data_IF_078938858737
#
_entry.id   IF_078938858737
#
_cell.length_a   1.000
_cell.length_b   1.000
_cell.length_c   1.000
_cell.angle_alpha   90.00
_cell.angle_beta   90.00
_cell.angle_gamma   90.00
#
_symmetry.space_group_name_H-M   'P 1'
#
loop_
_entity.id
_entity.type
_entity.pdbx_description
1 polymer ?
#
# COMPACT_ATOMS: atom_id res chain seq x y z
N UNK A 1 -10.49 8.88 11.24
CA UNK A 1 -10.96 8.49 9.97
C UNK A 1 -10.68 7.38 9.53
N UNK A 2 -11.67 6.40 9.25
CA UNK A 2 -10.97 4.88 8.17
C UNK A 2 -10.54 5.38 7.22
N UNK A 3 -9.78 4.32 6.45
CA UNK A 3 -8.66 4.47 5.37
C UNK A 3 -9.74 4.84 4.16
N UNK A 4 -11.41 4.17 3.79
CA UNK A 4 -12.48 3.76 3.23
C UNK A 4 -12.64 5.67 3.10
N UNK A 5 -13.01 6.04 4.42
CA UNK A 5 -13.39 7.48 4.14
C UNK A 5 -12.53 8.75 4.07
N UNK A 6 -11.10 8.32 3.95
CA UNK A 6 -9.87 9.31 3.80
C UNK A 6 -10.03 8.92 1.81
N UNK A 7 -10.09 7.77 1.17
CA UNK A 7 -10.01 7.44 0.33
C UNK A 7 -11.49 8.14 -0.55
N UNK A 8 -12.39 7.56 0.03
CA UNK A 8 -13.54 8.28 -0.56
C UNK A 8 -13.95 10.12 -0.43
N UNK A 9 -12.98 11.08 0.30
CA UNK A 9 -12.96 12.02 0.68
C UNK A 9 -12.03 12.81 -0.47
N UNK A 10 -10.89 12.31 -0.83
CA UNK A 10 -10.28 12.27 -1.26
C UNK A 10 -10.62 12.07 -3.06
N UNK A 11 -11.48 11.08 -3.57
CA UNK A 11 -12.04 10.53 -4.84
C UNK A 11 -10.90 9.47 -5.05
N UNK A 12 -11.71 8.19 -5.66
CA UNK A 12 -11.28 7.24 -5.90
C UNK A 12 -10.04 7.22 -7.24
N UNK A 13 -10.56 8.16 -8.05
CA UNK A 13 -10.01 8.77 -9.16
C UNK A 13 -8.36 8.84 -8.86
N UNK A 14 -8.12 10.00 -7.48
CA UNK A 14 -6.93 10.81 -7.25
C UNK A 14 -5.96 9.48 -6.43
N UNK A 15 -6.53 8.46 -6.04
CA UNK A 15 -5.93 7.23 -5.35
C UNK A 15 -5.23 6.15 -6.24
N UNK A 16 -4.22 5.93 -5.96
CA UNK A 16 -3.26 5.06 -7.09
C UNK A 16 -2.62 4.17 -6.19
N UNK A 17 -2.15 2.85 -6.78
CA UNK A 17 -1.79 1.81 -6.04
C UNK A 17 -0.25 1.71 -6.20
N UNK A 18 0.60 1.75 -5.25
CA UNK A 18 2.00 1.58 -5.39
C UNK A 18 2.87 0.25 -5.04
N UNK A 19 3.22 -0.60 -5.69
CA UNK A 19 3.35 -1.99 -5.74
C UNK A 19 4.94 -1.47 -5.25
N UNK A 20 4.98 -2.22 -3.53
CA UNK A 20 6.29 -2.29 -2.54
C UNK A 20 7.21 -3.10 -3.20
N UNK A 21 6.88 -4.27 -3.97
CA UNK A 21 8.19 -4.73 -4.56
C UNK A 21 8.99 -4.14 -5.46
N UNK A 22 7.72 -3.27 -6.44
CA UNK A 22 8.87 -3.15 -7.62
C UNK A 22 9.47 -2.08 -7.11
N UNK A 23 9.22 -1.31 -5.71
CA UNK A 23 10.19 -0.05 -5.40
C UNK A 23 11.03 -0.65 -3.90
N UNK A 24 11.08 -1.96 -3.73
CA UNK A 24 11.70 -2.36 -2.55
C UNK A 24 12.83 -2.36 -2.93
N UNK A 25 14.00 -1.31 -1.90
CA UNK A 25 15.41 -1.33 -2.07
C UNK A 25 16.29 -2.53 -1.37
N UNK A 26 15.71 -2.91 -0.19
CA UNK A 26 16.54 -3.79 0.87
C UNK A 26 15.21 -4.36 1.87
N UNK A 27 15.32 -5.47 2.38
CA UNK A 27 14.95 -6.19 3.23
C UNK A 27 15.58 -6.85 4.10
N UNK A 28 15.72 -6.74 5.02
CA UNK A 28 16.64 -7.32 6.19
C UNK A 28 15.67 -7.80 7.50
N UNK A 29 15.99 -8.87 8.11
CA UNK A 29 15.49 -9.52 9.58
C UNK A 29 16.72 -9.94 10.35
N UNK A 30 16.58 -9.42 11.52
CA UNK A 30 17.35 -9.46 12.85
C UNK A 30 16.29 -10.04 13.64
N UNK A 31 16.68 -11.02 14.38
CA UNK A 31 15.84 -11.24 15.71
C UNK A 31 16.10 -10.42 16.89
N UNK A 32 16.90 -9.27 16.75
CA UNK A 32 17.40 -8.50 17.66
C UNK A 32 16.42 -7.03 17.28
N UNK A 33 16.10 -6.70 15.74
CA UNK A 33 16.21 -5.24 15.64
C UNK A 33 14.91 -5.79 14.80
N UNK A 34 14.40 -6.88 14.64
CA UNK A 34 13.28 -6.88 13.99
C UNK A 34 13.01 -6.82 11.86
N UNK A 35 12.25 -7.06 11.67
CA UNK A 35 12.15 -6.73 10.13
C UNK A 35 12.54 -5.39 9.67
N UNK A 36 13.45 -4.45 9.14
CA UNK A 36 14.00 -3.82 8.44
C UNK A 36 13.59 -3.62 6.73
N UNK A 37 12.99 -2.71 6.07
CA UNK A 37 12.36 -2.78 4.97
C UNK A 37 12.69 -1.18 4.32
N UNK A 38 13.34 -1.13 3.39
CA UNK A 38 13.62 -0.11 2.79
C UNK A 38 13.06 0.39 1.38
N UNK A 39 11.93 1.02 0.71
CA UNK A 39 11.76 1.19 -0.19
C UNK A 39 12.07 2.67 -0.85
N UNK A 40 12.13 2.58 -2.05
CA UNK A 40 12.18 3.91 -2.80
C UNK A 40 10.83 4.21 -3.23
N UNK A 41 10.95 5.93 -4.39
CA UNK A 41 9.57 6.46 -4.61
C UNK A 41 9.69 7.03 -5.95
N UNK A 42 9.23 6.70 -6.87
CA UNK A 42 9.75 7.49 -8.01
C UNK A 42 8.75 8.66 -7.71
N UNK A 43 8.06 9.19 -7.06
CA UNK A 43 7.59 10.52 -6.53
C UNK A 43 8.72 11.45 -6.57
N UNK A 44 8.12 12.69 -7.33
CA UNK A 44 8.95 14.13 -6.45
C UNK A 44 8.82 14.69 -5.28
N UNK A 45 9.74 14.75 -4.54
CA UNK A 45 10.43 15.72 -3.61
C UNK A 45 10.14 16.91 -3.47
N UNK A 46 9.25 17.79 -2.75
CA UNK A 46 8.87 19.38 -3.24
C UNK A 46 10.21 19.56 -2.48
N UNK A 47 10.60 20.97 -2.26
CA UNK A 47 11.45 22.33 -1.76
C UNK A 47 11.07 22.16 -0.22
N UNK A 48 9.58 21.89 -0.01
CA UNK A 48 9.32 21.40 1.71
C UNK A 48 9.41 20.05 2.04
N UNK A 49 10.20 19.76 1.38
CA UNK A 49 10.46 18.34 1.93
C UNK A 49 9.64 16.99 1.84
N UNK A 50 8.43 17.57 1.22
CA UNK A 50 7.26 16.62 0.92
C UNK A 50 7.28 15.68 -0.42
N UNK A 51 6.77 14.59 -0.39
CA UNK A 51 6.13 14.51 -1.74
C UNK A 51 5.26 14.48 -2.27
N UNK A 52 4.83 14.90 -3.03
CA UNK A 52 3.55 15.27 -4.51
C UNK A 52 2.24 14.68 -3.98
N UNK A 53 2.48 13.43 -3.35
CA UNK A 53 1.68 12.90 -3.09
C UNK A 53 1.81 11.98 -1.80
N UNK A 54 0.67 11.53 -0.79
CA UNK A 54 1.07 10.94 0.47
C UNK A 54 1.47 9.26 0.13
N UNK A 55 2.06 9.37 0.99
CA UNK A 55 2.47 7.31 0.73
C UNK A 55 1.43 7.16 1.99
N UNK A 56 0.82 5.83 1.64
CA UNK A 56 0.36 4.86 2.90
C UNK A 56 0.77 3.09 2.83
N UNK A 57 1.31 2.63 3.84
CA UNK A 57 1.64 1.19 4.28
C UNK A 57 0.64 0.63 4.83
N UNK A 58 -0.40 -0.20 4.18
CA UNK A 58 -1.18 -0.73 4.93
C UNK A 58 -1.32 -2.11 4.96
N UNK A 59 -1.30 -2.72 6.02
CA UNK A 59 -1.39 -4.38 6.13
C UNK A 59 -2.60 -4.77 6.19
N UNK A 60 -3.15 -5.45 5.91
CA UNK A 60 -4.08 -6.27 5.31
C UNK A 60 -4.13 -7.56 6.37
N UNK A 61 -5.27 -8.44 6.85
CA UNK A 61 -5.24 -9.72 7.55
C UNK A 61 -5.04 -10.75 6.15
N UNK A 62 -3.96 -11.40 6.32
CA UNK A 62 -3.78 -12.24 5.25
C UNK A 62 -4.68 -13.38 4.64
N UNK A 63 -5.46 -13.55 5.55
CA UNK A 63 -6.73 -14.33 5.54
C UNK A 63 -7.86 -13.94 5.16
N UNK A 64 -8.31 -12.92 5.56
CA UNK A 64 -9.30 -12.13 4.89
C UNK A 64 -9.05 -11.71 3.50
N UNK A 65 -8.16 -11.48 2.83
CA UNK A 65 -7.47 -10.53 1.76
C UNK A 65 -8.05 -11.92 0.82
N UNK A 66 -7.10 -12.92 0.83
CA UNK A 66 -7.55 -14.62 0.21
C UNK A 66 -8.86 -14.77 -0.20
N UNK A 67 -9.96 -15.22 1.23
CA UNK A 67 -11.13 -14.66 1.16
C UNK A 67 -11.61 -14.10 0.42
N UNK A 68 -11.72 -12.80 0.29
CA UNK A 68 -11.95 -11.98 -1.02
C UNK A 68 -11.80 -11.96 -1.98
N UNK A 69 -10.30 -12.01 -2.72
CA UNK A 69 -10.07 -12.18 -3.77
C UNK A 69 -10.46 -13.77 -4.38
N UNK A 70 -10.89 -14.54 -3.33
CA UNK A 70 -11.73 -16.04 -3.76
C UNK A 70 -13.34 -15.69 -4.19
N UNK A 71 -14.10 -14.86 -3.25
CA UNK A 71 -14.83 -14.50 -3.51
C UNK A 71 -15.48 -13.69 -4.71
N UNK A 72 -14.63 -12.53 -5.10
CA UNK A 72 -14.37 -11.96 -6.29
C UNK A 72 -14.69 -12.93 -7.38
N UNK A 73 -13.84 -13.95 -7.44
CA UNK A 73 -13.42 -15.02 -8.36
C UNK A 73 -14.38 -15.68 -9.11
N UNK A 74 -15.42 -16.22 -7.85
CA UNK A 74 -16.46 -16.74 -7.95
C UNK A 74 -17.96 -16.00 -8.54
N UNK A 75 -18.14 -14.32 -7.98
CA UNK A 75 -18.57 -13.75 -8.25
C UNK A 75 -19.16 -13.57 -9.77
N UNK A 76 -17.24 -13.50 -10.88
CA UNK A 76 -17.91 -13.16 -11.96
C UNK A 76 -17.78 -14.44 -13.23
N UNK A 77 -18.36 -15.43 -12.51
CA UNK A 77 -18.84 -16.24 -13.54
C UNK A 77 -20.76 -16.44 -13.47
N UNK A 78 -20.95 -15.55 -13.50
CA UNK A 78 -22.82 -14.76 -13.47
C UNK A 78 -22.79 -14.33 -14.62
#
# INVERSE_FOLDING_TARGET
>A
MKLSELIASVGDDKVEMQNLDEVMISADYSMRRGSHITFGTPRLVGLDGNTDKLGLVVWLDRDAVKAAIAAEKKGGQR
#
